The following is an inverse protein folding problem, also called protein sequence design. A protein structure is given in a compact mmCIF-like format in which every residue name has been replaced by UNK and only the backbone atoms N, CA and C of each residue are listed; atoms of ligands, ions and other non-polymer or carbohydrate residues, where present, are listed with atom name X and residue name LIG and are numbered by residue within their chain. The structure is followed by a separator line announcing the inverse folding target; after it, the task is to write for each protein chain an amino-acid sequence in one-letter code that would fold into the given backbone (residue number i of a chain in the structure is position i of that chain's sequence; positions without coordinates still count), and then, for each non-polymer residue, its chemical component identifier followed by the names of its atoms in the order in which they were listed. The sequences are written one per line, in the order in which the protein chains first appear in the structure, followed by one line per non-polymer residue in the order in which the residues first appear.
data_IF_358530997036
#
_entry.id   IF_358530997036
#
_cell.length_a   1.000
_cell.length_b   1.000
_cell.length_c   1.000
_cell.angle_alpha   90.00
_cell.angle_beta   90.00
_cell.angle_gamma   90.00
#
_symmetry.space_group_name_H-M   'P 1'
#
loop_
_entity.id
_entity.type
_entity.pdbx_description
1 polymer ?
#
# COMPACT_ATOMS: atom_id res chain seq x y z
N UNK A 1 5.94 -2.98 20.08
CA UNK A 1 5.85 -3.17 21.57
C UNK A 1 6.79 -2.03 22.00
N UNK A 2 7.38 -1.24 21.37
CA UNK A 2 7.70 0.08 21.63
C UNK A 2 6.62 0.87 21.88
N UNK A 3 6.45 1.43 23.12
CA UNK A 3 5.80 2.91 23.06
C UNK A 3 6.52 4.02 22.45
N UNK A 4 6.30 4.33 21.36
CA UNK A 4 7.08 5.17 20.61
C UNK A 4 6.88 6.61 21.10
N UNK A 5 7.69 7.55 21.00
CA UNK A 5 7.05 8.94 21.54
C UNK A 5 6.29 9.64 20.21
N UNK A 6 5.34 10.28 20.71
CA UNK A 6 4.53 11.48 19.63
C UNK A 6 5.37 11.43 18.53
N UNK A 7 6.47 12.03 18.36
CA UNK A 7 7.39 12.36 17.34
C UNK A 7 7.98 10.97 16.72
N UNK A 8 8.27 9.93 17.21
CA UNK A 8 8.09 8.88 16.49
C UNK A 8 7.27 7.61 15.86
N UNK A 9 5.98 8.20 15.89
CA UNK A 9 4.66 7.76 15.78
C UNK A 9 4.64 8.38 14.25
N UNK A 10 5.15 9.44 14.61
CA UNK A 10 5.13 10.78 13.54
C UNK A 10 5.87 10.68 12.27
N UNK A 11 7.18 10.15 12.69
CA UNK A 11 8.09 9.62 11.73
C UNK A 11 7.60 8.33 10.80
N UNK A 12 7.11 7.67 11.42
CA UNK A 12 6.73 6.35 11.12
C UNK A 12 5.54 6.28 9.65
N UNK A 13 4.88 7.54 9.90
CA UNK A 13 4.16 7.99 8.77
C UNK A 13 4.92 7.95 7.68
N UNK A 14 6.01 8.63 7.71
CA UNK A 14 7.54 8.76 6.01
C UNK A 14 7.77 7.59 5.66
N UNK A 15 7.44 7.32 4.58
CA UNK A 15 8.63 6.44 3.96
C UNK A 15 9.21 7.07 2.95
N UNK A 16 10.26 6.44 2.48
CA UNK A 16 11.18 6.24 1.51
C UNK A 16 10.96 4.97 0.70
N UNK A 17 10.62 4.51 -0.39
CA UNK A 17 10.40 3.53 -1.28
C UNK A 17 11.77 2.56 -0.77
N UNK A 18 12.34 1.74 0.09
CA UNK A 18 13.49 1.00 0.02
C UNK A 18 14.19 0.84 -1.70
N UNK A 19 16.02 1.38 -1.62
CA UNK A 19 16.20 0.80 -2.95
C UNK A 19 16.27 -0.59 -3.92
N UNK A 20 16.20 -1.39 -2.91
CA UNK A 20 16.22 -2.86 -3.73
C UNK A 20 14.37 -3.03 -4.48
N UNK A 21 13.90 -2.14 -4.38
CA UNK A 21 12.26 -1.96 -5.22
C UNK A 21 12.63 -1.44 -6.48
N UNK A 22 13.75 -1.22 -6.57
CA UNK A 22 13.68 -0.29 -8.44
C UNK A 22 15.10 -0.85 -8.86
N UNK A 23 14.74 -2.37 -9.02
CA UNK A 23 15.75 -3.36 -10.06
C UNK A 23 15.89 -2.88 -11.33
N UNK A 24 14.92 -2.16 -12.07
CA UNK A 24 14.35 -1.97 -13.47
C UNK A 24 14.92 -0.19 -13.58
N UNK A 25 16.02 -0.71 -15.07
CA UNK A 25 16.50 1.05 -15.72
C UNK A 25 15.16 1.76 -16.20
N UNK A 26 14.67 2.66 -16.40
CA UNK A 26 13.96 3.60 -16.94
C UNK A 26 12.81 3.51 -17.07
N UNK A 27 12.08 3.09 -15.88
CA UNK A 27 10.70 3.08 -15.47
C UNK A 27 10.63 4.41 -14.85
N UNK A 28 8.67 4.50 -15.06
CA UNK A 28 8.35 5.70 -14.08
C UNK A 28 8.58 6.17 -12.88
N UNK A 29 8.39 4.49 -12.38
CA UNK A 29 8.44 4.27 -10.88
C UNK A 29 9.91 5.14 -10.12
N UNK A 30 11.48 4.52 -11.14
CA UNK A 30 12.50 5.91 -10.66
C UNK A 30 11.73 7.19 -10.43
N UNK A 31 10.90 7.82 -10.47
CA UNK A 31 10.96 9.04 -10.26
C UNK A 31 10.61 9.57 -8.67
N UNK A 32 10.23 8.54 -8.09
CA UNK A 32 9.76 7.94 -6.64
C UNK A 32 11.10 8.02 -5.44
N UNK A 33 12.17 8.04 -6.40
CA UNK A 33 13.59 7.29 -5.97
C UNK A 33 13.83 8.61 -5.14
N UNK A 34 14.13 8.55 -3.91
CA UNK A 34 14.39 9.63 -2.90
C UNK A 34 13.54 9.83 -2.16
N UNK A 35 12.30 10.22 -2.64
CA UNK A 35 11.32 10.59 -2.34
C UNK A 35 10.67 10.49 -1.14
N UNK A 36 10.23 11.22 -0.46
CA UNK A 36 9.31 11.05 0.88
C UNK A 36 7.72 10.57 0.59
N UNK A 37 7.15 9.68 1.22
CA UNK A 37 5.77 9.37 0.70
C UNK A 37 5.08 9.09 2.01
N UNK A 38 3.93 9.45 1.92
CA UNK A 38 3.48 9.86 3.20
C UNK A 38 1.33 9.54 2.40
N UNK A 39 0.80 8.50 3.33
CA UNK A 39 -0.38 8.60 2.99
C UNK A 39 -1.37 9.02 4.23
N UNK A 40 -2.33 10.58 3.93
CA UNK A 40 -3.16 11.26 4.66
C UNK A 40 -4.60 11.28 4.42
N UNK A 41 -4.50 10.10 3.89
CA UNK A 41 -5.83 9.65 3.62
C UNK A 41 -7.18 9.49 4.85
N UNK A 42 -7.95 10.31 4.72
CA UNK A 42 -9.15 10.21 5.82
C UNK A 42 -9.05 11.46 6.67
N UNK A 43 -7.64 11.91 6.41
CA UNK A 43 -7.71 13.63 7.44
C UNK A 43 -8.04 14.71 6.04
N UNK A 44 -8.55 15.77 7.21
CA UNK A 44 -9.04 16.84 6.77
C UNK A 44 -7.67 18.04 5.76
N UNK A 45 -8.23 18.83 5.18
CA UNK A 45 -7.62 20.10 5.04
C UNK A 45 -6.72 20.53 6.99
N UNK A 46 -8.12 20.38 7.42
CA UNK A 46 -8.10 21.30 8.89
C UNK A 46 -7.37 20.67 9.77
N UNK A 47 -7.85 19.15 9.76
CA UNK A 47 -7.15 18.25 10.69
C UNK A 47 -5.43 18.36 10.36
N UNK A 48 -4.86 18.52 9.37
CA UNK A 48 -3.88 18.56 8.73
C UNK A 48 -3.19 19.41 9.50
N UNK A 49 -3.73 21.06 9.08
CA UNK A 49 -3.15 22.52 9.71
C UNK A 49 -3.34 22.37 11.57
N UNK A 50 -4.15 21.54 11.90
CA UNK A 50 -4.28 21.63 13.65
C UNK A 50 -2.61 21.22 13.57
N UNK A 51 -2.89 19.49 13.27
CA UNK A 51 -1.91 18.42 13.39
C UNK A 51 -0.29 19.01 13.76
N UNK A 52 0.04 19.40 12.66
CA UNK A 52 1.30 19.53 11.87
C UNK A 52 1.31 21.05 11.44
N UNK A 53 0.69 22.13 11.59
CA UNK A 53 0.89 23.48 11.31
C UNK A 53 0.57 23.75 9.91
N UNK A 54 0.52 25.24 9.78
CA UNK A 54 -0.06 25.83 8.37
C UNK A 54 1.41 25.94 7.30
N UNK A 55 2.76 25.77 8.30
CA UNK A 55 3.98 25.59 7.79
C UNK A 55 4.64 24.08 6.73
N UNK A 56 4.00 23.36 7.55
CA UNK A 56 4.26 21.94 6.93
C UNK A 56 2.98 21.36 6.07
N UNK A 57 1.93 22.30 5.82
CA UNK A 57 1.11 21.77 4.69
C UNK A 57 1.10 21.70 3.30
N UNK A 58 1.85 22.24 2.67
CA UNK A 58 3.18 22.22 1.44
C UNK A 58 3.35 20.96 1.20
N UNK A 59 4.37 20.62 2.13
CA UNK A 59 5.52 19.64 2.12
C UNK A 59 4.95 18.54 2.35
N UNK A 60 3.59 18.58 3.03
CA UNK A 60 2.78 17.16 3.52
C UNK A 60 1.88 16.81 1.96
N UNK A 61 1.61 17.65 1.49
CA UNK A 61 0.60 17.89 0.45
C UNK A 61 1.24 16.75 -0.60
N UNK A 62 2.71 17.34 -0.50
CA UNK A 62 3.67 16.72 -1.63
C UNK A 62 3.87 15.46 -1.54
N UNK A 63 4.46 15.13 -0.22
CA UNK A 63 4.05 13.70 0.30
C UNK A 63 3.21 12.77 0.27
N UNK A 64 1.76 13.22 0.01
CA UNK A 64 0.74 12.18 0.04
C UNK A 64 0.69 12.43 -1.15
N UNK A 65 0.95 13.40 -2.42
CA UNK A 65 0.81 13.07 -3.73
C UNK A 65 2.04 12.51 -4.33
N UNK A 66 3.16 11.97 -3.59
CA UNK A 66 3.65 10.58 -3.85
C UNK A 66 3.56 9.24 -3.60
N UNK A 67 2.78 9.59 -2.30
CA UNK A 67 1.72 8.12 -2.18
C UNK A 67 0.75 7.65 -3.24
N UNK A 68 -0.08 8.52 -3.67
CA UNK A 68 -0.90 8.93 -4.02
C UNK A 68 -0.43 8.18 -5.84
N UNK A 69 0.95 8.92 -6.38
CA UNK A 69 1.56 8.46 -7.85
C UNK A 69 1.62 7.00 -7.46
N UNK A 70 2.52 6.52 -6.59
CA UNK A 70 3.05 5.75 -6.06
C UNK A 70 1.88 3.91 -6.11
N UNK A 71 0.94 4.73 -5.60
CA UNK A 71 -0.13 3.83 -5.68
C UNK A 71 -0.66 3.28 -7.16
N UNK A 72 -0.70 4.42 -7.73
CA UNK A 72 -1.66 4.49 -9.28
C UNK A 72 -0.30 3.68 -10.00
N UNK A 73 0.69 4.17 -9.93
CA UNK A 73 1.74 3.35 -10.79
C UNK A 73 2.12 1.77 -10.45
N UNK A 74 1.94 1.37 -9.54
CA UNK A 74 2.55 0.14 -8.48
C UNK A 74 1.44 -0.97 -9.49
N UNK A 75 0.47 -0.99 -9.73
CA UNK A 75 -0.08 -2.30 -10.34
C UNK A 75 0.56 -2.80 -11.46
N UNK A 76 1.33 -1.66 -12.72
CA UNK A 76 1.76 -1.72 -13.95
C UNK A 76 3.13 -2.03 -13.56
N UNK A 77 3.69 -1.25 -12.41
CA UNK A 77 5.15 -1.32 -12.11
C UNK A 77 5.25 -3.26 -11.71
N UNK A 78 4.09 -3.82 -11.13
CA UNK A 78 4.31 -5.15 -10.29
C UNK A 78 4.34 -6.24 -11.40
N UNK A 79 3.43 -6.16 -12.70
CA UNK A 79 3.50 -6.38 -14.05
C UNK A 79 4.93 -6.67 -14.63
N UNK A 80 5.49 -5.36 -14.80
CA UNK A 80 6.89 -5.31 -15.20
C UNK A 80 8.37 -5.79 -13.98
N UNK A 81 7.65 -5.85 -12.81
CA UNK A 81 8.52 -6.47 -12.02
C UNK A 81 8.73 -8.23 -12.14
N UNK A 82 7.24 -8.51 -12.23
CA UNK A 82 6.36 -10.23 -12.73
C UNK A 82 7.64 -10.26 -13.89
N UNK A 83 7.31 -9.72 -14.85
CA UNK A 83 8.11 -9.89 -16.20
C UNK A 83 9.18 -10.10 -15.96
N UNK A 84 10.08 -9.08 -15.39
CA UNK A 84 11.34 -9.49 -15.38
C UNK A 84 12.02 -10.45 -14.63
N UNK A 85 11.17 -10.84 -14.15
CA UNK A 85 11.92 -12.36 -12.91
C UNK A 85 11.96 -12.06 -11.76
N UNK A 86 11.06 -10.60 -11.27
CA UNK A 86 11.31 -9.90 -9.86
C UNK A 86 9.68 -10.14 -9.23
N UNK A 87 9.01 -11.55 -9.30
CA UNK A 87 8.25 -11.29 -8.62
C UNK A 87 7.96 -11.31 -7.07
N UNK A 88 8.40 -12.02 -6.60
CA UNK A 88 9.05 -12.09 -4.88
C UNK A 88 9.01 -10.81 -4.68
N UNK A 89 10.14 -9.72 -5.20
CA UNK A 89 10.17 -8.54 -4.77
C UNK A 89 8.93 -7.24 -5.09
N UNK A 90 8.20 -7.77 -6.16
CA UNK A 90 6.72 -7.05 -6.09
C UNK A 90 5.77 -7.52 -4.99
N UNK A 91 5.70 -8.53 -5.01
CA UNK A 91 4.90 -9.01 -4.05
C UNK A 91 5.37 -8.07 -2.59
N UNK A 92 6.66 -7.87 -2.50
CA UNK A 92 6.76 -7.48 -1.26
C UNK A 92 6.42 -5.73 -1.31
N UNK A 93 6.73 -5.45 -2.45
CA UNK A 93 6.29 -4.15 -2.29
C UNK A 93 4.71 -3.68 -2.44
N UNK A 94 3.73 -4.65 -2.86
CA UNK A 94 2.53 -4.82 -2.53
C UNK A 94 1.96 -4.97 -1.30
N UNK A 95 2.85 -5.85 -0.27
CA UNK A 95 2.71 -5.41 0.85
C UNK A 95 2.95 -4.52 1.63
N UNK A 96 4.39 -3.69 1.07
CA UNK A 96 4.56 -2.08 1.78
C UNK A 96 3.44 -1.13 1.65
N UNK A 97 2.75 -0.99 -0.04
CA UNK A 97 1.73 -0.16 -0.13
C UNK A 97 0.49 -0.40 0.79
N UNK A 98 0.27 -1.46 1.17
CA UNK A 98 -1.03 -2.46 1.98
C UNK A 98 -1.09 -1.74 3.35
N UNK A 99 0.41 -2.02 3.74
CA UNK A 99 1.32 -1.40 5.35
C UNK A 99 1.04 -0.34 5.91
N UNK A 100 1.43 0.58 4.18
CA UNK A 100 1.10 1.87 4.54
C UNK A 100 -0.22 2.46 4.11
N UNK A 101 -1.38 1.25 4.05
CA UNK A 101 -2.44 2.59 3.93
C UNK A 101 -3.19 2.34 2.57
N UNK A 102 -2.66 1.63 1.94
CA UNK A 102 -3.06 2.30 0.45
C UNK A 102 -4.47 1.09 0.23
N UNK A 103 -5.97 1.67 -0.05
CA UNK A 103 -6.83 1.64 -0.24
C UNK A 103 -7.35 1.41 -2.16
N UNK A 104 -5.95 1.02 -2.93
CA UNK A 104 -6.52 0.97 -4.06
C UNK A 104 -7.11 -1.01 -4.05
N UNK A 105 -7.94 -1.05 -4.95
CA UNK A 105 -8.65 -2.52 -5.19
C UNK A 105 -7.83 -3.41 -6.01
N UNK A 106 -7.42 -2.70 -6.96
CA UNK A 106 -6.40 -3.19 -7.75
C UNK A 106 -5.15 -3.87 -7.02
N UNK A 107 -4.42 -3.02 -6.06
CA UNK A 107 -3.01 -3.63 -5.40
C UNK A 107 -3.54 -4.59 -4.65
N UNK A 108 -4.96 -4.41 -3.48
CA UNK A 108 -5.56 -5.91 -2.65
C UNK A 108 -5.63 -6.92 -3.42
N UNK A 109 -6.15 -6.83 -5.20
CA UNK A 109 -6.64 -7.73 -5.91
C UNK A 109 -5.02 -8.59 -5.86
N UNK A 110 -4.00 -7.90 -6.51
CA UNK A 110 -3.10 -8.39 -6.87
C UNK A 110 -2.51 -9.06 -5.54
N UNK A 111 -2.44 -8.73 -4.91
CA UNK A 111 -1.93 -9.15 -3.40
C UNK A 111 -2.73 -10.30 -3.04
N UNK A 112 -3.75 -10.27 -2.89
CA UNK A 112 -4.48 -11.87 -2.87
C UNK A 112 -4.46 -12.62 -4.00
N UNK A 113 -4.17 -12.51 -4.79
CA UNK A 113 -4.00 -13.32 -6.01
C UNK A 113 -2.71 -13.89 -5.67
N UNK A 114 -1.70 -13.23 -5.27
CA UNK A 114 -0.10 -13.75 -5.16
C UNK A 114 -0.63 -14.67 -3.74
N UNK A 115 -1.22 -14.56 -3.34
CA UNK A 115 -1.28 -15.56 -1.58
C UNK A 115 -1.87 -16.70 -2.13
N UNK A 116 -3.09 -16.88 -3.24
CA UNK A 116 -4.03 -17.74 -3.65
C UNK A 116 -3.01 -18.58 -4.27
N UNK A 117 -2.14 -18.04 -5.02
CA UNK A 117 -1.14 -18.84 -6.10
C UNK A 117 -0.41 -19.46 -5.05
N UNK A 118 0.48 -18.90 -3.81
CA UNK A 118 1.21 -19.47 -3.05
C UNK A 118 0.67 -20.27 -2.38
N UNK A 119 -0.87 -20.77 -1.67
CA UNK A 119 -1.90 -21.07 -1.11
C UNK A 119 -1.12 -20.64 0.71
N UNK A 120 -1.29 -19.81 0.52
CA UNK A 120 -1.50 -19.08 1.82
C UNK A 120 -2.59 -18.49 2.14
N UNK A 121 -3.69 -19.52 2.74
CA UNK A 121 -4.90 -18.55 3.02
C UNK A 121 -4.92 -18.03 4.14
N UNK A 122 -3.73 -17.93 5.40
CA UNK A 122 -3.99 -17.83 6.33
C UNK A 122 -3.48 -15.97 6.24
N UNK A 123 -2.48 -15.42 5.26
CA UNK A 123 -2.15 -14.50 4.80
C UNK A 123 -3.48 -13.51 3.83
N UNK A 124 -4.11 -14.75 3.35
CA UNK A 124 -5.27 -13.87 2.62
C UNK A 124 -6.58 -13.52 3.41
N UNK A 125 -6.52 -14.14 4.74
CA UNK A 125 -7.11 -13.54 5.79
C UNK A 125 -6.59 -12.35 6.40
N UNK A 126 -5.47 -12.81 6.75
CA UNK A 126 -5.03 -11.96 7.52
C UNK A 126 -5.32 -10.39 6.58
N UNK A 127 -5.12 -10.02 5.45
CA UNK A 127 -5.16 -8.86 4.11
C UNK A 127 -6.84 -8.70 4.60
N UNK A 128 -7.50 -9.18 4.63
CA UNK A 128 -9.24 -9.14 4.66
C UNK A 128 -9.23 -8.26 5.81
N UNK A 129 -8.56 -8.77 6.55
CA UNK A 129 -8.61 -7.51 8.23
C UNK A 129 -8.17 -6.63 8.16
N UNK A 130 -7.29 -6.95 7.54
CA UNK A 130 -6.10 -5.63 7.13
C UNK A 130 -7.10 -4.12 6.20
N UNK A 131 -8.28 -4.99 5.58
CA UNK A 131 -8.75 -4.35 4.56
C UNK A 131 -9.54 -3.67 5.10
N UNK A 132 -10.68 -4.34 6.27
CA UNK A 132 -11.76 -3.51 7.33
C UNK A 132 -11.33 -2.27 8.13
N UNK A 133 -10.11 -2.57 8.28
CA UNK A 133 -9.17 -1.34 9.15
C UNK A 133 -9.07 0.02 7.99
N UNK A 134 -9.57 -0.17 6.63
CA UNK A 134 -9.31 1.10 6.12
C UNK A 134 -10.15 2.15 6.35
N UNK A 135 -9.65 3.38 5.94
CA UNK A 135 -10.46 4.39 6.71
C UNK A 135 -11.13 5.51 5.81
N UNK A 136 -11.70 4.73 4.61
CA UNK A 136 -11.74 5.22 3.18
C UNK A 136 -13.21 4.77 2.42
N UNK A 137 -14.06 5.24 1.83
CA UNK A 137 -14.58 4.86 0.85
C UNK A 137 -14.91 3.97 -0.05
N UNK A 138 -13.22 3.32 -0.29
CA UNK A 138 -13.15 2.04 -0.73
C UNK A 138 -12.90 0.70 -0.11
N UNK A 139 -13.30 0.84 1.05
CA UNK A 139 -12.88 -0.27 2.30
C UNK A 139 -14.15 -1.56 1.93
N UNK A 140 -15.39 -0.99 1.44
CA UNK A 140 -16.47 -1.98 1.75
C UNK A 140 -16.60 -2.83 0.46
N UNK A 141 -16.17 -2.05 -0.70
CA UNK A 141 -15.11 -2.63 -2.38
C UNK A 141 -14.39 -3.52 -2.17
N UNK A 142 -13.42 -3.37 -1.43
CA UNK A 142 -12.24 -3.71 -1.03
C UNK A 142 -12.24 -5.55 -0.55
N UNK A 143 -12.94 -4.74 0.98
CA UNK A 143 -13.94 -6.55 1.58
C UNK A 143 -14.60 -7.04 0.89
N UNK A 144 -15.51 -6.71 0.46
CA UNK A 144 -16.04 -7.95 -0.68
C UNK A 144 -15.31 -8.76 -1.40
N UNK A 145 -14.33 -7.79 -2.55
CA UNK A 145 -13.91 -8.55 -3.66
C UNK A 145 -12.99 -9.69 -2.78
N UNK A 146 -12.70 -9.31 -1.67
CA UNK A 146 -11.25 -10.43 -1.10
C UNK A 146 -12.47 -11.39 -0.33
N UNK A 147 -13.08 -11.07 -0.13
CA UNK A 147 -13.95 -12.20 1.17
C UNK A 147 -14.73 -13.38 -0.33
N UNK A 148 -15.55 -12.60 -1.81
CA UNK A 148 -15.38 -13.32 -2.85
C UNK A 148 -14.74 -14.14 -3.31
N UNK A 149 -13.22 -13.84 -3.12
CA UNK A 149 -11.88 -14.37 -3.59
C UNK A 149 -11.52 -15.27 -2.38
N UNK A 150 -11.86 -15.61 -1.40
CA UNK A 150 -11.59 -16.16 -0.46
C UNK A 150 -12.78 -17.45 -0.23
N UNK A 151 -13.79 -17.17 -0.91
CA UNK A 151 -15.00 -17.85 -0.66
C UNK A 151 -14.30 -18.72 -2.13
N UNK A 152 -14.26 -18.23 -2.93
CA UNK A 152 -13.80 -19.01 -4.73
C UNK A 152 -12.34 -20.24 -4.28
N UNK A 153 -11.67 -19.65 -3.61
CA UNK A 153 -10.69 -20.76 -3.33
C UNK A 153 -11.53 -21.76 -2.46
N UNK A 154 -11.97 -21.55 -1.40
CA UNK A 154 -12.63 -22.53 -0.33
C UNK A 154 -13.59 -23.72 -1.53
N UNK A 155 -14.38 -22.68 -2.38
CA UNK A 155 -15.35 -24.06 -2.86
C UNK A 155 -14.38 -24.26 -4.43
N UNK A 156 -13.10 -24.27 -4.39
CA UNK A 156 -11.94 -25.43 -5.41
C UNK A 156 -11.63 -26.15 -4.65
N UNK A 157 -11.31 -26.23 -3.13
CA UNK A 157 -10.64 -27.06 -2.03
C UNK A 157 -11.41 -28.16 -2.09
N UNK A 158 -13.13 -28.39 -2.53
CA UNK A 158 -13.88 -29.40 -2.18
C UNK A 158 -14.12 -29.52 -3.57
#
# INVERSE_FOLDING_TARGET
STLFPYTTLFRSCYITIPEKFFPLNNDKINDLRDKTLVNLTGMTNTDLKLKYGILNFKKLSEYDDNFTKFVSMLPDYYNRLKDAGYESLGNELLELAVEQGADSKNVYSLLANAFISMSKADRLAELIEKAKQLNSLSRDGIVSMLESLQADVASAGN
#
